data_IF_967602857157
#
_entry.id   IF_967602857157
#
_cell.length_a   1.000
_cell.length_b   1.000
_cell.length_c   1.000
_cell.angle_alpha   90.00
_cell.angle_beta   90.00
_cell.angle_gamma   90.00
#
_symmetry.space_group_name_H-M   'P 1'
#
loop_
_entity.id
_entity.type
_entity.pdbx_description
1 polymer ?
#
# COMPACT_ATOMS: atom_id res chain seq x y z
N UNK A 1 -11.70 27.13 4.73
CA UNK A 1 -10.50 26.07 5.93
C UNK A 1 -10.93 24.46 5.14
N UNK A 2 -10.44 24.02 4.31
CA UNK A 2 -9.78 23.25 3.72
C UNK A 2 -10.37 21.73 3.72
N UNK A 3 -11.04 21.51 3.15
CA UNK A 3 -12.24 20.16 3.02
C UNK A 3 -11.09 19.62 2.13
N UNK A 4 -9.85 19.71 1.26
CA UNK A 4 -9.49 18.90 -0.05
C UNK A 4 -8.43 18.10 0.50
N UNK A 5 -7.64 17.36 1.70
CA UNK A 5 -6.87 16.91 1.70
C UNK A 5 -7.39 15.82 1.98
N UNK A 6 -8.18 15.51 2.16
CA UNK A 6 -8.91 14.16 2.49
C UNK A 6 -9.37 12.60 1.72
N UNK A 7 -8.84 13.48 0.13
CA UNK A 7 -9.14 12.59 -1.29
C UNK A 7 -7.61 11.87 -1.46
N UNK A 8 -6.54 12.16 -1.22
CA UNK A 8 -5.26 11.47 -1.67
C UNK A 8 -4.58 10.35 -0.98
N UNK A 9 -5.36 10.04 0.07
CA UNK A 9 -4.98 8.89 0.75
C UNK A 9 -5.04 7.50 0.33
N UNK A 10 -5.54 7.27 -0.68
CA UNK A 10 -6.21 6.11 -1.01
C UNK A 10 -5.14 5.45 -2.00
N UNK A 11 -3.32 5.81 -2.46
CA UNK A 11 -2.50 5.13 -2.75
C UNK A 11 -1.31 5.74 -2.72
N UNK A 12 -0.87 5.43 -1.37
CA UNK A 12 0.65 5.66 -0.96
C UNK A 12 0.89 4.73 0.33
N UNK A 13 1.87 4.10 0.87
CA UNK A 13 2.95 4.03 1.61
C UNK A 13 3.92 2.84 1.13
N UNK A 14 5.24 3.27 1.27
CA UNK A 14 5.93 2.53 2.13
C UNK A 14 7.84 1.96 1.52
N UNK A 15 8.14 2.56 2.01
CA UNK A 15 9.49 1.47 1.78
C UNK A 15 10.66 2.06 3.05
N UNK A 16 11.18 0.84 3.42
CA UNK A 16 12.20 0.73 4.56
C UNK A 16 13.61 0.71 3.65
N UNK A 17 14.55 1.10 4.35
CA UNK A 17 16.37 1.39 3.80
C UNK A 17 16.35 -0.35 3.90
N UNK A 18 17.40 -0.68 3.13
CA UNK A 18 18.56 -1.84 3.21
C UNK A 18 18.70 -3.00 3.78
N UNK A 19 18.62 -4.10 2.99
CA UNK A 19 19.06 -5.33 2.78
C UNK A 19 19.19 -6.14 1.34
N UNK A 20 20.15 -6.60 0.77
CA UNK A 20 19.61 -6.91 -0.96
C UNK A 20 19.46 -8.45 -0.47
N UNK A 21 17.96 -8.26 -0.50
CA UNK A 21 17.74 -10.03 -0.97
C UNK A 21 16.93 -9.43 -2.02
N UNK A 22 17.46 -10.29 -2.99
CA UNK A 22 16.98 -10.22 -4.80
C UNK A 22 15.77 -10.94 -4.39
N UNK A 23 14.71 -10.00 -4.93
CA UNK A 23 13.24 -9.99 -5.04
C UNK A 23 12.80 -11.61 -6.22
N UNK A 24 12.64 -12.22 -5.53
CA UNK A 24 12.19 -13.46 -6.53
C UNK A 24 10.86 -13.09 -6.81
N UNK A 25 10.74 -13.23 -7.93
CA UNK A 25 8.59 -13.11 -8.47
C UNK A 25 8.24 -13.72 -8.03
N UNK A 26 7.48 -14.24 -7.52
CA UNK A 26 6.34 -15.40 -7.15
C UNK A 26 5.50 -15.65 -8.09
N UNK A 27 5.73 -14.89 -9.49
CA UNK A 27 4.29 -15.02 -10.38
C UNK A 27 4.10 -16.85 -10.58
N UNK A 28 3.28 -17.09 -10.74
CA UNK A 28 2.94 -18.62 -11.51
C UNK A 28 1.54 -18.59 -12.17
N UNK A 29 1.10 -20.09 -12.56
CA UNK A 29 0.07 -19.58 -13.77
C UNK A 29 0.12 -18.83 -15.14
N UNK A 30 -0.93 -18.24 -15.82
CA UNK A 30 -1.36 -17.41 -16.38
C UNK A 30 -2.34 -16.51 -16.28
N UNK A 31 -1.76 -15.06 -16.36
CA UNK A 31 -3.20 -13.87 -15.58
C UNK A 31 -3.27 -13.39 -17.13
N UNK A 32 -4.20 -12.79 -17.40
CA UNK A 32 -4.77 -11.80 -18.24
C UNK A 32 -4.49 -10.47 -18.04
N UNK A 33 -5.02 -9.46 -18.88
CA UNK A 33 -5.01 -8.07 -18.12
C UNK A 33 -6.47 -7.77 -17.05
N UNK A 34 -7.40 -8.38 -17.58
CA UNK A 34 -7.95 -8.63 -16.96
C UNK A 34 -8.39 -8.72 -15.29
N UNK A 35 -7.33 -9.93 -15.11
CA UNK A 35 -7.00 -10.90 -14.21
C UNK A 35 -6.19 -9.68 -13.17
N UNK A 36 -4.99 -9.01 -14.13
CA UNK A 36 -4.20 -8.45 -13.31
C UNK A 36 -5.16 -6.55 -12.54
N UNK A 37 -5.73 -6.20 -13.31
CA UNK A 37 -6.62 -5.52 -13.17
C UNK A 37 -7.78 -5.96 -11.77
N UNK A 38 -8.30 -6.75 -11.75
CA UNK A 38 -9.25 -7.14 -10.86
C UNK A 38 -8.47 -7.79 -9.66
N UNK A 39 -6.94 -8.13 -9.81
CA UNK A 39 -6.10 -7.94 -8.29
C UNK A 39 -6.16 -6.65 -7.86
N UNK A 40 -5.45 -5.56 -8.54
CA UNK A 40 -5.28 -3.97 -8.38
C UNK A 40 -6.74 -3.61 -7.86
N UNK A 41 -8.06 -4.06 -8.45
CA UNK A 41 -9.35 -3.08 -7.92
C UNK A 41 -9.19 -3.96 -6.53
N UNK A 42 -8.73 -5.20 -6.49
CA UNK A 42 -9.18 -6.40 -4.55
C UNK A 42 -7.94 -5.29 -3.68
N UNK A 43 -6.72 -5.07 -4.33
CA UNK A 43 -5.60 -4.60 -3.30
C UNK A 43 -6.49 -2.99 -2.86
N UNK A 44 -6.64 -2.14 -4.12
CA UNK A 44 -6.76 -1.01 -3.62
C UNK A 44 -8.20 -0.67 -3.01
N UNK A 45 -9.17 -1.29 -2.94
CA UNK A 45 -10.56 -0.69 -2.30
C UNK A 45 -10.17 -1.20 -1.06
N UNK A 46 -9.41 -2.09 -0.61
CA UNK A 46 -9.12 -2.71 0.44
C UNK A 46 -7.90 -2.40 1.29
N UNK A 47 -7.03 -1.21 0.73
CA UNK A 47 -6.25 0.28 1.67
C UNK A 47 -6.81 1.12 2.29
N UNK A 48 -7.63 1.53 1.37
CA UNK A 48 -8.64 3.14 1.63
C UNK A 48 -9.19 2.82 3.27
N UNK A 49 -10.02 1.62 3.70
CA UNK A 49 -10.49 2.06 5.08
C UNK A 49 -9.86 1.77 6.37
N UNK A 50 -8.59 1.05 6.17
CA UNK A 50 -7.39 1.10 8.03
C UNK A 50 -6.84 2.02 7.87
N UNK A 51 -6.12 2.85 7.03
CA UNK A 51 -5.22 3.90 6.82
C UNK A 51 -5.92 5.22 7.29
N UNK A 52 -7.62 5.14 6.61
CA UNK A 52 -8.20 6.32 7.14
C UNK A 52 -8.77 6.66 8.76
N UNK A 53 -8.21 5.61 9.51
CA UNK A 53 -8.73 4.85 10.91
C UNK A 53 -7.62 5.51 12.05
N UNK A 54 -6.55 5.66 11.31
CA UNK A 54 -5.19 6.11 12.58
C UNK A 54 -5.34 7.75 12.70
N UNK A 55 -5.14 7.39 13.89
CA UNK A 55 -4.84 8.95 14.77
C UNK A 55 -3.61 9.84 14.00
N UNK A 56 -4.02 10.91 13.48
CA UNK A 56 -2.69 11.74 13.13
C UNK A 56 -1.85 12.27 14.28
N UNK A 57 -0.35 11.99 14.07
CA UNK A 57 0.15 12.16 14.73
C UNK A 57 0.03 13.60 15.42
N UNK A 58 0.08 13.38 16.82
CA UNK A 58 -0.08 15.03 17.60
C UNK A 58 1.34 16.04 17.77
N UNK A 59 1.18 16.94 17.51
CA UNK A 59 2.54 18.09 17.34
C UNK A 59 3.29 17.50 18.21
N UNK A 60 3.45 17.18 19.62
CA UNK A 60 3.83 17.38 20.62
C UNK A 60 5.34 16.65 21.42
N UNK A 61 5.43 15.48 20.30
CA UNK A 61 6.18 14.23 20.11
C UNK A 61 7.60 14.43 19.13
N UNK A 62 9.02 14.57 19.65
CA UNK A 62 10.13 14.58 18.68
C UNK A 62 10.29 13.68 17.91
N UNK A 63 9.56 12.43 18.22
CA UNK A 63 9.95 11.36 17.56
C UNK A 63 8.76 9.78 18.38
N UNK A 64 8.24 9.14 17.60
CA UNK A 64 7.22 8.42 17.83
C UNK A 64 7.21 7.38 16.67
N UNK A 65 7.39 5.88 17.49
CA UNK A 65 7.23 4.90 16.88
C UNK A 65 5.81 4.27 17.50
N UNK A 66 5.04 3.98 15.83
CA UNK A 66 3.41 3.86 15.77
C UNK A 66 3.54 2.67 15.55
N UNK A 67 2.65 1.96 16.72
CA UNK A 67 2.91 -0.04 15.89
C UNK A 67 0.96 0.34 15.18
N UNK A 68 1.24 -0.42 14.19
CA UNK A 68 0.21 -0.36 12.79
C UNK A 68 -0.54 -1.94 13.30
N UNK A 69 -1.77 -1.76 14.05
CA UNK A 69 -2.80 -3.46 13.83
C UNK A 69 -3.99 -2.83 14.37
N UNK A 70 -4.92 -2.17 13.35
CA UNK A 70 -6.13 -2.19 13.12
C UNK A 70 -7.28 -3.54 13.10
N UNK A 71 -7.86 -3.45 13.57
CA UNK A 71 -8.96 -4.95 13.50
C UNK A 71 -9.04 -4.94 11.75
N UNK A 72 -9.03 -6.38 11.63
CA UNK A 72 -9.30 -6.55 10.09
C UNK A 72 -9.95 -6.18 9.42
N UNK A 73 -10.35 -5.53 8.02
CA UNK A 73 -11.41 -4.99 7.46
C UNK A 73 -11.88 -5.73 6.53
N UNK A 74 -13.45 -5.78 6.61
CA UNK A 74 -13.61 -6.60 5.71
C UNK A 74 -13.38 -6.06 4.25
N UNK A 75 -13.50 -7.01 3.12
CA UNK A 75 -13.39 -6.63 1.98
C UNK A 75 -14.85 -6.85 1.22
N UNK A 76 -14.82 -6.12 0.35
CA UNK A 76 -16.26 -5.78 -0.27
C UNK A 76 -17.25 -6.77 -0.33
N UNK A 77 -16.73 -7.86 -1.10
CA UNK A 77 -17.89 -8.58 -1.37
C UNK A 77 -17.79 -10.11 0.23
N UNK A 78 -16.21 -10.27 0.08
CA UNK A 78 -16.01 -11.98 1.42
C UNK A 78 -14.49 -11.73 1.77
N UNK A 79 -14.32 -12.33 2.92
CA UNK A 79 -13.15 -11.86 3.69
C UNK A 79 -12.57 -10.85 4.35
N UNK A 80 -11.63 -10.73 4.45
CA UNK A 80 -10.74 -9.57 5.21
C UNK A 80 -9.36 -9.57 4.79
N UNK A 81 -8.74 -8.28 5.27
CA UNK A 81 -7.37 -7.95 5.27
C UNK A 81 -7.33 -7.51 6.92
N UNK A 82 -5.84 -7.73 6.77
CA UNK A 82 -5.39 -7.80 8.28
C UNK A 82 -4.11 -6.76 7.63
N UNK A 83 -3.40 -5.53 8.93
CA UNK A 83 -3.07 -4.54 8.75
C UNK A 83 -2.32 -4.90 9.79
N UNK A 84 -0.75 -4.99 9.96
CA UNK A 84 0.54 -5.18 10.96
C UNK A 84 1.27 -4.61 10.52
N UNK A 85 2.33 -4.11 11.64
CA UNK A 85 3.41 -3.33 11.20
C UNK A 85 4.05 -2.02 12.02
N UNK A 86 5.06 -1.41 11.88
CA UNK A 86 5.21 -0.11 12.77
C UNK A 86 5.15 0.92 11.80
N UNK A 87 5.47 2.03 12.53
CA UNK A 87 5.69 3.13 11.65
C UNK A 87 6.53 4.07 12.67
N UNK A 88 7.79 5.08 12.32
CA UNK A 88 8.45 5.53 12.93
C UNK A 88 7.76 7.31 12.78
N UNK A 89 7.33 8.18 13.45
CA UNK A 89 7.63 9.20 13.02
C UNK A 89 8.23 10.41 13.39
N UNK A 90 9.06 11.22 13.09
CA UNK A 90 9.98 12.10 13.69
C UNK A 90 9.15 13.53 13.32
N UNK A 91 8.70 14.68 13.88
CA UNK A 91 8.70 16.21 13.73
C UNK A 91 10.02 16.82 14.13
N UNK A 92 10.16 17.96 13.21
CA UNK A 92 11.22 18.75 14.06
C UNK A 92 10.62 20.19 14.43
N UNK A 93 9.15 19.71 13.56
CA UNK A 93 7.73 21.18 13.99
C UNK A 93 6.63 21.09 13.54
N UNK A 94 5.30 21.25 14.09
CA UNK A 94 4.21 21.11 14.04
C UNK A 94 3.25 20.96 12.12
N UNK A 95 4.62 21.18 11.34
CA UNK A 95 4.59 21.82 9.78
C UNK A 95 5.42 20.82 8.99
N UNK A 96 6.67 20.33 9.69
CA UNK A 96 7.48 19.24 9.06
C UNK A 96 8.04 18.28 9.72
N UNK A 97 7.46 16.89 9.23
CA UNK A 97 7.88 15.68 9.65
C UNK A 97 8.49 14.93 8.29
N UNK A 98 9.09 13.74 9.68
CA UNK A 98 9.41 12.92 8.31
C UNK A 98 8.56 11.27 8.85
N UNK A 99 8.53 10.75 8.09
CA UNK A 99 7.92 9.01 8.60
C UNK A 99 8.75 8.10 7.75
N UNK A 100 8.70 6.89 8.31
CA UNK A 100 9.00 5.65 7.29
C UNK A 100 8.52 4.19 8.65
N UNK A 101 8.48 3.16 7.51
CA UNK A 101 8.07 2.14 8.24
C UNK A 101 7.97 0.77 7.47
N UNK A 102 7.74 -0.46 7.83
CA UNK A 102 7.27 -1.58 7.16
C UNK A 102 5.73 -2.16 7.53
N UNK A 103 4.85 -1.90 6.95
CA UNK A 103 3.68 -2.55 7.17
C UNK A 103 3.17 -4.25 6.71
N UNK A 104 2.59 -5.54 7.16
CA UNK A 104 2.73 -6.35 6.22
C UNK A 104 0.98 -6.74 6.18
N UNK A 105 0.66 -6.72 4.87
CA UNK A 105 -0.49 -7.16 4.74
C UNK A 105 -1.20 -8.18 4.22
N UNK A 106 -2.10 -8.76 5.11
CA UNK A 106 -2.90 -10.19 4.93
C UNK A 106 -4.03 -10.25 4.12
N UNK A 107 -3.83 -10.75 3.38
CA UNK A 107 -5.60 -11.01 2.41
C UNK A 107 -5.83 -12.60 2.44
N UNK A 108 -6.71 -12.59 3.39
CA UNK A 108 -7.47 -13.73 3.49
C UNK A 108 -8.75 -14.08 3.26
N UNK A 109 -9.49 -14.46 1.81
CA UNK A 109 -9.99 -15.02 1.34
C UNK A 109 -10.77 -13.39 0.83
N UNK A 110 -10.30 -12.56 -0.09
CA UNK A 110 -10.59 -11.20 -0.07
C UNK A 110 -11.18 -11.31 -1.39
N UNK A 111 -12.48 -11.03 -1.40
CA UNK A 111 -13.15 -10.91 -2.59
C UNK A 111 -14.00 -9.26 -2.66
N UNK A 112 -13.42 -8.45 -3.53
CA UNK A 112 -13.70 -7.43 -3.76
C UNK A 112 -13.93 -6.87 -5.74
N UNK A 113 -14.49 -7.99 -6.18
CA UNK A 113 -15.19 -8.34 -7.59
C UNK A 113 -15.45 -9.53 -7.57
N UNK A 114 -16.80 -9.49 -8.16
CA UNK A 114 -17.36 -10.81 -8.22
C UNK A 114 -17.07 -11.98 -9.00
N UNK A 115 -16.37 -12.96 -8.56
CA UNK A 115 -15.91 -14.59 -8.66
C UNK A 115 -14.78 -14.50 -8.42
N UNK A 116 -13.98 -13.74 -7.64
CA UNK A 116 -12.50 -13.24 -7.83
C UNK A 116 -12.05 -13.46 -6.43
N UNK A 117 -11.60 -14.52 -5.99
CA UNK A 117 -10.71 -14.43 -4.46
C UNK A 117 -9.33 -14.44 -4.29
N UNK A 118 -8.72 -13.46 -3.63
CA UNK A 118 -7.13 -13.23 -2.89
C UNK A 118 -6.73 -13.82 -1.74
N UNK A 119 -5.73 -14.41 -1.78
CA UNK A 119 -5.40 -15.09 -0.70
C UNK A 119 -3.42 -14.38 -0.94
N UNK A 120 -2.86 -14.23 0.02
CA UNK A 120 -1.58 -13.93 0.21
C UNK A 120 -1.13 -12.41 1.24
N UNK A 121 0.04 -12.62 0.92
CA UNK A 121 0.35 -11.32 1.61
C UNK A 121 1.39 -10.32 0.74
N UNK A 122 1.42 -9.20 1.37
CA UNK A 122 2.03 -8.11 0.75
C UNK A 122 2.92 -7.26 1.66
N UNK A 123 4.41 -7.25 2.01
CA UNK A 123 5.35 -6.06 2.25
C UNK A 123 5.35 -4.91 1.67
N UNK A 124 5.21 -4.15 2.31
CA UNK A 124 4.81 -2.64 2.50
C UNK A 124 5.49 -1.80 2.85
N UNK A 125 6.62 -1.10 2.74
CA UNK A 125 7.86 0.34 3.23
C UNK A 125 7.64 1.53 2.95
N UNK A 126 7.82 2.08 3.89
CA UNK A 126 7.43 3.23 3.79
C UNK A 126 8.83 4.59 3.91
N UNK A 127 9.26 5.94 3.36
CA UNK A 127 9.88 6.62 3.45
C UNK A 127 9.17 8.08 3.17
N UNK A 128 8.52 9.33 3.95
CA UNK A 128 8.47 10.22 3.57
C UNK A 128 8.41 11.54 4.20
N UNK A 129 8.18 13.21 3.72
CA UNK A 129 8.28 14.08 4.96
C UNK A 129 7.24 14.85 4.18
N UNK A 130 7.14 15.95 5.03
CA UNK A 130 6.43 16.90 5.12
C UNK A 130 6.54 18.22 5.31
N UNK A 131 6.74 19.30 5.22
CA UNK A 131 7.31 20.53 5.41
C UNK A 131 6.28 21.60 5.02
N UNK A 132 5.48 22.49 5.64
CA UNK A 132 4.27 23.23 5.14
C UNK A 132 3.23 22.09 4.43
N UNK A 133 3.00 22.95 3.18
CA UNK A 133 2.28 22.23 2.27
C UNK A 133 2.62 20.74 1.27
N UNK A 134 3.85 21.17 1.02
CA UNK A 134 4.85 20.15 0.45
C UNK A 134 4.98 18.85 1.34
N UNK A 135 4.91 17.66 -0.13
CA UNK A 135 5.23 16.47 1.14
C UNK A 135 6.22 15.42 0.21
N UNK A 136 6.82 14.59 0.60
CA UNK A 136 7.31 13.81 -0.17
C UNK A 136 6.90 11.89 0.29
N UNK A 137 6.93 11.14 -0.67
CA UNK A 137 6.62 9.81 0.03
C UNK A 137 7.21 8.87 -1.44
N UNK A 138 8.01 8.12 -0.96
CA UNK A 138 8.54 6.97 -1.39
C UNK A 138 8.28 5.71 -1.33
N UNK A 139 7.69 4.60 -1.67
CA UNK A 139 7.39 3.34 -2.01
C UNK A 139 7.78 2.03 -2.45
N UNK A 140 7.78 1.16 -1.81
CA UNK A 140 7.86 -0.32 -2.42
C UNK A 140 6.72 -1.32 -2.24
N UNK A 141 6.17 -1.58 -2.91
CA UNK A 141 5.27 -3.08 -2.50
C UNK A 141 5.40 -4.09 -3.23
N UNK A 142 5.66 -5.22 -1.94
CA UNK A 142 6.30 -6.35 -2.53
C UNK A 142 5.47 -7.82 -1.84
N UNK A 143 5.45 -8.69 -2.80
CA UNK A 143 4.80 -10.01 -2.54
C UNK A 143 4.34 -10.83 -3.40
N UNK A 144 3.62 -12.11 -2.90
CA UNK A 144 2.91 -12.66 -3.92
C UNK A 144 1.00 -12.82 -2.92
N UNK A 145 0.40 -12.87 -3.99
CA UNK A 145 -0.95 -12.84 -4.06
C UNK A 145 -1.52 -14.44 -4.91
N UNK A 146 -2.03 -15.45 -4.07
CA UNK A 146 -3.01 -16.13 -4.78
C UNK A 146 -4.49 -16.10 -5.35
N UNK A 147 -4.54 -16.28 -6.83
CA UNK A 147 -5.86 -15.92 -7.44
C UNK A 147 -6.67 -16.80 -7.43
N UNK A 148 -8.40 -16.89 -7.24
CA UNK A 148 -9.04 -18.00 -7.86
C UNK A 148 -10.08 -17.39 -8.66
N UNK A 149 -10.51 -17.82 -9.61
CA UNK A 149 -11.95 -17.12 -10.22
C UNK A 149 -12.47 -18.37 -10.62
N UNK A 150 -14.13 -17.60 -10.50
CA UNK A 150 -15.17 -18.66 -10.20
C UNK A 150 -14.48 -20.24 -9.99
N UNK A 151 -14.10 -20.53 -8.53
CA UNK A 151 -13.59 -21.60 -7.87
C UNK A 151 -12.22 -22.42 -8.32
N UNK A 152 -11.82 -21.91 -9.45
CA UNK A 152 -10.51 -22.09 -10.26
C UNK A 152 -9.72 -21.31 -9.68
N UNK A 153 -8.65 -22.20 -9.21
CA UNK A 153 -7.27 -21.40 -9.43
C UNK A 153 -6.20 -20.79 -10.55
N UNK A 154 -6.29 -19.40 -10.72
CA UNK A 154 -5.69 -18.99 -11.84
C UNK A 154 -4.11 -19.00 -11.56
N UNK A 155 -3.65 -18.63 -10.46
CA UNK A 155 -2.13 -18.73 -10.06
C UNK A 155 -1.31 -18.21 -9.10
N UNK A 156 -0.49 -17.83 -8.58
CA UNK A 156 0.30 -16.73 -7.82
C UNK A 156 0.46 -15.54 -8.84
N UNK A 157 0.14 -14.64 -8.43
CA UNK A 157 0.34 -13.12 -8.76
C UNK A 157 1.94 -12.14 -8.01
N UNK A 158 3.12 -12.13 -8.42
CA UNK A 158 3.76 -11.57 -8.07
C UNK A 158 3.71 -10.07 -8.31
N UNK A 159 3.64 -9.38 -6.85
CA UNK A 159 3.44 -7.80 -6.93
C UNK A 159 5.02 -7.22 -6.80
N UNK A 160 5.63 -6.06 -7.33
CA UNK A 160 6.60 -5.92 -7.32
C UNK A 160 6.58 -4.58 -7.61
N UNK A 161 6.53 -3.17 -6.94
CA UNK A 161 5.86 -1.52 -7.53
C UNK A 161 6.72 -0.87 -6.69
N UNK A 162 7.09 0.29 -6.87
CA UNK A 162 7.59 1.51 -6.25
C UNK A 162 6.56 2.68 -6.86
N UNK A 163 6.37 3.30 -5.87
CA UNK A 163 5.88 4.51 -5.94
C UNK A 163 6.37 5.99 -5.31
N UNK A 164 6.34 6.72 -6.46
CA UNK A 164 7.34 8.01 -6.23
C UNK A 164 5.91 9.09 -6.03
N UNK A 165 5.70 9.51 -4.51
CA UNK A 165 4.76 10.86 -5.09
C UNK A 165 5.35 11.60 -4.36
N UNK A 166 4.98 12.82 -4.80
CA UNK A 166 5.61 14.72 -4.11
C UNK A 166 4.85 15.49 -4.71
N UNK A 167 4.72 16.60 -3.95
CA UNK A 167 3.89 17.88 -4.08
C UNK A 167 4.81 18.77 -3.23
N UNK A 168 4.41 20.24 -4.29
CA UNK A 168 5.19 21.33 -3.58
C UNK A 168 3.63 21.93 -2.83
N UNK A 169 3.19 21.62 -2.99
CA UNK A 169 1.49 22.44 -2.70
C UNK A 169 0.90 23.04 -3.30
N UNK A 170 1.03 23.08 -4.66
CA UNK A 170 0.66 23.46 -6.00
C UNK A 170 0.22 22.65 -6.90
N UNK A 171 1.09 21.94 -7.19
CA UNK A 171 1.54 20.93 -7.95
C UNK A 171 1.88 19.25 -7.40
N UNK A 172 1.10 18.03 -8.23
CA UNK A 172 1.44 17.30 -7.83
C UNK A 172 2.14 15.85 -8.87
N UNK A 173 3.25 15.40 -8.28
CA UNK A 173 3.94 14.26 -9.46
C UNK A 173 3.81 13.07 -8.69
N UNK A 174 3.44 12.14 -9.74
CA UNK A 174 3.55 11.12 -9.09
C UNK A 174 4.41 9.93 -10.22
N UNK A 175 4.99 8.61 -9.32
CA UNK A 175 5.64 7.88 -10.69
C UNK A 175 5.85 6.63 -9.89
N UNK A 176 5.13 5.48 -10.98
CA UNK A 176 4.62 4.23 -10.64
C UNK A 176 5.82 3.82 -11.59
N UNK A 177 6.22 2.22 -10.96
CA UNK A 177 7.24 1.70 -11.77
C UNK A 177 7.34 0.28 -10.66
N UNK A 178 7.29 -0.84 -12.10
CA UNK A 178 7.42 -2.13 -11.58
C UNK A 178 6.72 -2.81 -12.08
N UNK A 179 6.30 -4.31 -11.61
CA UNK A 179 5.41 -5.20 -12.19
C UNK A 179 4.37 -5.97 -11.43
N UNK A 180 3.57 -6.32 -12.18
CA UNK A 180 1.99 -7.01 -11.20
C UNK A 180 1.66 -7.99 -12.15
N UNK A 181 2.03 -9.21 -11.50
CA UNK A 181 1.97 -10.45 -12.16
C UNK A 181 2.41 -10.84 -13.80
N UNK A 182 3.78 -10.56 -13.51
CA UNK A 182 4.83 -9.96 -14.71
C UNK A 182 4.86 -8.89 -15.64
N UNK A 183 3.14 -8.18 -15.87
CA UNK A 183 3.06 -7.23 -16.39
C UNK A 183 3.61 -5.70 -15.79
N UNK A 184 4.00 -5.29 -16.28
CA UNK A 184 5.20 -3.98 -16.32
C UNK A 184 4.10 -2.70 -15.94
N UNK A 185 4.44 -1.65 -14.70
CA UNK A 185 3.62 -0.72 -14.49
C UNK A 185 4.14 0.28 -14.62
N UNK A 186 3.88 1.27 -15.66
CA UNK A 186 4.80 2.38 -15.25
C UNK A 186 3.74 3.55 -15.70
N UNK A 187 3.87 5.42 -15.10
CA UNK A 187 3.18 5.89 -15.10
C UNK A 187 4.02 7.33 -14.78
#
# INVERSE_FOLDING_TARGET
MNKRIAAIAAVAALVACGGGSSWVDPTSGSFTAKDTADVMATISTSFSAPLAQQPGPTPAQARRQVAVNPPPQACAISGNVAVTGNMDVTCSSPTACSFGGLLHVALNSCSSVTGVVANGGLDIGAAGSTSGNAFSLHETIQGGISVTRDGTLVGTCGINVSVDLSSDGTSQTVHVNGTICKEPVAQ
#
